data_IF_735586789241
#
_entry.id   IF_735586789241
#
_cell.length_a   1.000
_cell.length_b   1.000
_cell.length_c   1.000
_cell.angle_alpha   90.00
_cell.angle_beta   90.00
_cell.angle_gamma   90.00
#
_symmetry.space_group_name_H-M   'P 1'
#
loop_
_entity.id
_entity.type
_entity.pdbx_description
1 polymer ?
#
# COMPACT_ATOMS: atom_id res chain seq x y z
N UNK A 1 14.25 -5.08 -3.76
CA UNK A 1 14.31 -4.77 -2.20
C UNK A 1 14.11 -5.25 -1.16
N UNK A 2 14.15 -5.22 -0.03
CA UNK A 2 13.81 -5.73 1.69
C UNK A 2 12.77 -4.61 2.15
N UNK A 3 12.14 -5.58 2.92
CA UNK A 3 10.78 -5.19 3.92
C UNK A 3 11.24 -4.08 4.71
N UNK A 4 12.96 -3.88 5.47
CA UNK A 4 13.21 -2.69 6.22
C UNK A 4 13.92 -1.81 4.98
N UNK A 5 13.98 -1.71 3.88
CA UNK A 5 14.39 -0.69 2.61
C UNK A 5 12.97 -0.10 2.93
N UNK A 6 11.86 -0.96 2.49
CA UNK A 6 10.36 -0.21 2.45
C UNK A 6 9.92 0.21 3.28
N UNK A 7 9.56 0.07 5.24
CA UNK A 7 9.89 0.72 5.99
C UNK A 7 10.79 1.78 6.07
N UNK A 8 11.54 2.04 5.57
CA UNK A 8 12.33 2.91 5.64
C UNK A 8 11.89 4.31 4.63
N UNK A 9 11.36 3.50 3.35
CA UNK A 9 10.88 4.62 2.23
C UNK A 9 9.73 5.26 3.54
N UNK A 10 8.74 4.47 3.91
CA UNK A 10 7.77 4.73 4.23
C UNK A 10 7.90 5.64 5.16
N UNK A 11 8.58 5.46 6.65
CA UNK A 11 9.11 6.44 7.43
C UNK A 11 9.75 7.78 6.99
N UNK A 12 10.08 7.65 5.72
CA UNK A 12 11.12 9.18 5.41
C UNK A 12 9.83 9.87 4.94
N UNK A 13 8.69 9.35 4.13
CA UNK A 13 7.84 9.55 3.13
C UNK A 13 6.64 10.61 4.64
N UNK A 14 6.68 9.72 5.31
CA UNK A 14 5.78 10.25 6.69
C UNK A 14 6.43 11.35 7.61
N UNK A 15 7.52 11.47 7.97
CA UNK A 15 8.54 12.48 7.97
C UNK A 15 8.18 13.59 7.46
N UNK A 16 8.33 13.83 5.84
CA UNK A 16 8.45 14.61 4.97
C UNK A 16 7.01 15.70 4.94
N UNK A 17 5.62 14.73 5.40
CA UNK A 17 4.66 15.21 5.41
C UNK A 17 3.94 15.83 6.70
N UNK A 18 4.24 15.95 8.01
CA UNK A 18 4.78 16.56 9.23
C UNK A 18 3.86 16.26 10.13
N UNK A 19 3.48 15.54 10.26
CA UNK A 19 2.50 15.28 11.77
C UNK A 19 1.99 13.89 11.36
N UNK A 20 1.27 13.27 13.14
CA UNK A 20 0.46 11.92 13.68
C UNK A 20 -0.88 11.81 12.47
N UNK A 21 -0.54 10.93 11.42
CA UNK A 21 -1.74 10.40 10.55
C UNK A 21 -2.32 9.81 11.41
N UNK A 22 -3.50 9.86 11.55
CA UNK A 22 -4.50 9.44 11.61
C UNK A 22 -5.70 8.96 10.38
N UNK A 23 -5.47 7.70 9.89
CA UNK A 23 -6.54 7.46 8.90
C UNK A 23 -7.66 7.13 9.00
N UNK A 24 -8.73 7.85 8.79
CA UNK A 24 -10.25 7.37 9.22
C UNK A 24 -10.40 7.05 10.59
N UNK A 25 -9.68 8.14 11.36
CA UNK A 25 -9.80 8.26 13.27
C UNK A 25 -9.48 7.25 14.01
N UNK A 26 -8.44 6.09 12.91
CA UNK A 26 -7.64 5.04 13.60
C UNK A 26 -6.08 5.62 13.70
N UNK A 27 -5.23 5.22 14.27
CA UNK A 27 -3.88 5.81 14.25
C UNK A 27 -2.70 4.52 13.33
N UNK A 28 -2.24 5.51 12.53
CA UNK A 28 -1.76 4.86 10.87
C UNK A 28 -1.17 3.75 11.64
N UNK A 29 -0.31 3.98 12.45
CA UNK A 29 0.56 2.90 13.24
C UNK A 29 -0.01 1.14 13.02
N UNK A 30 -1.24 1.50 13.12
CA UNK A 30 -2.37 0.26 13.42
C UNK A 30 -3.09 -0.21 12.11
N UNK A 31 -2.59 0.31 11.00
CA UNK A 31 -2.86 -0.27 9.73
C UNK A 31 -1.63 -0.57 8.46
N UNK A 32 -0.38 -0.18 9.43
CA UNK A 32 1.16 -0.41 9.02
C UNK A 32 1.20 -2.00 9.35
N UNK A 33 1.79 -2.82 8.29
CA UNK A 33 2.24 -4.00 8.04
C UNK A 33 3.63 -4.62 7.82
N UNK A 34 4.12 -5.72 8.58
CA UNK A 34 5.59 -6.21 8.05
C UNK A 34 5.43 -5.99 6.51
N UNK A 35 5.77 -5.54 5.18
CA UNK A 35 5.86 -5.25 3.93
C UNK A 35 6.38 -6.89 3.71
N UNK A 36 5.12 -7.25 3.02
CA UNK A 36 5.13 -8.96 2.54
C UNK A 36 4.92 -8.48 0.71
N UNK A 37 5.87 -9.50 0.18
CA UNK A 37 5.43 -9.84 -1.59
C UNK A 37 3.87 -10.69 -1.22
N UNK A 38 2.96 -9.92 -2.48
CA UNK A 38 2.18 -11.33 -2.57
C UNK A 38 1.57 -10.29 -3.84
N UNK A 39 0.74 -11.15 -4.99
CA UNK A 39 0.38 -11.45 -5.87
C UNK A 39 -0.64 -10.49 -6.42
N UNK A 40 -1.08 -9.43 -7.02
CA UNK A 40 -2.54 -8.38 -7.01
C UNK A 40 -2.36 -8.70 -8.80
N UNK A 41 -4.03 -8.59 -9.28
CA UNK A 41 -4.52 -8.07 -10.36
C UNK A 41 -4.04 -6.68 -11.02
N UNK A 42 -4.06 -6.54 -12.14
CA UNK A 42 -3.40 -4.99 -12.64
C UNK A 42 -4.16 -4.98 -12.91
N UNK A 43 -6.05 -3.97 -13.12
CA UNK A 43 -6.54 -3.19 -13.56
C UNK A 43 -6.38 -2.53 -14.63
N UNK A 44 -5.31 -1.56 -14.90
CA UNK A 44 -5.01 -1.59 -16.18
C UNK A 44 -4.41 -2.10 -17.01
N UNK A 45 -3.85 -3.69 -16.41
CA UNK A 45 -2.96 -4.66 -17.56
C UNK A 45 -4.24 -5.52 -17.92
N UNK A 46 -5.08 -5.70 -18.36
CA UNK A 46 -6.57 -6.63 -18.42
C UNK A 46 -6.56 -7.48 -17.14
N UNK A 47 -6.41 -7.72 -15.64
CA UNK A 47 -6.38 -8.24 -14.54
C UNK A 47 -4.56 -9.19 -14.99
N UNK A 48 -4.11 -8.76 -15.28
CA UNK A 48 -2.32 -9.02 -15.54
C UNK A 48 -1.86 -9.23 -14.13
N UNK A 49 -1.59 -10.66 -13.54
CA UNK A 49 -0.97 -10.80 -12.37
C UNK A 49 0.62 -10.11 -12.01
N UNK A 50 0.38 -9.16 -11.23
CA UNK A 50 1.89 -8.68 -10.71
C UNK A 50 2.54 -8.75 -9.21
N UNK A 51 3.19 -9.15 -8.85
CA UNK A 51 3.88 -9.23 -7.30
C UNK A 51 4.62 -8.06 -6.94
N UNK A 52 4.39 -7.56 -6.09
CA UNK A 52 3.80 -6.26 -5.22
C UNK A 52 4.01 -6.56 -3.67
N UNK A 53 4.54 -5.33 -2.90
CA UNK A 53 5.17 -5.30 -1.28
C UNK A 53 3.62 -4.36 -1.27
N UNK A 54 2.22 -5.96 -0.31
CA UNK A 54 1.22 -5.16 0.69
C UNK A 54 2.33 -4.65 1.91
N UNK A 55 2.03 -3.19 1.84
CA UNK A 55 2.64 -2.22 3.45
C UNK A 55 1.59 -1.70 4.05
N UNK A 56 0.08 -1.91 3.42
CA UNK A 56 -0.81 -1.26 5.01
C UNK A 56 -2.13 -2.04 4.24
N UNK A 57 -3.37 -1.86 5.22
CA UNK A 57 -4.67 -2.33 4.85
C UNK A 57 -5.09 -1.57 5.98
N UNK A 58 -6.77 -1.06 5.19
CA UNK A 58 -7.33 -0.44 6.54
C UNK A 58 -8.05 -1.42 7.63
N UNK A 59 -8.21 -2.84 7.12
CA UNK A 59 -8.68 -3.85 8.55
C UNK A 59 -7.52 -5.02 8.28
N UNK A 60 -6.53 -4.83 9.13
CA UNK A 60 -5.50 -5.37 9.28
C UNK A 60 -5.75 -6.78 9.76
N UNK A 61 -6.88 -6.43 10.57
CA UNK A 61 -7.39 -8.10 10.89
C UNK A 61 -8.52 -8.98 10.20
N UNK A 62 -9.31 -7.81 9.56
CA UNK A 62 -10.00 -8.70 8.69
C UNK A 62 -9.60 -8.55 7.11
N UNK A 63 -8.79 -8.34 6.67
CA UNK A 63 -8.10 -8.19 5.10
C UNK A 63 -9.09 -7.23 4.41
N UNK A 64 -9.72 -6.16 4.85
CA UNK A 64 -10.83 -5.68 4.76
C UNK A 64 -10.44 -4.23 4.06
N UNK A 65 -11.19 -3.55 3.10
CA UNK A 65 -11.06 -2.09 2.89
C UNK A 65 -9.77 -1.84 1.77
N UNK A 66 -9.64 -0.79 1.85
CA UNK A 66 -8.22 -0.59 1.04
C UNK A 66 -7.00 -1.05 1.33
N UNK A 67 -6.02 -1.26 0.59
CA UNK A 67 -4.78 -1.09 0.55
C UNK A 67 -3.76 -0.73 0.07
N UNK A 68 -2.24 -0.28 0.63
CA UNK A 68 -1.27 0.45 -0.03
C UNK A 68 -0.27 -0.48 -0.35
N UNK A 69 0.39 -0.63 -1.36
CA UNK A 69 1.29 -1.25 -2.33
C UNK A 69 2.40 -1.26 -2.56
N UNK A 70 3.34 -1.60 -2.92
CA UNK A 70 4.84 -0.68 -3.33
C UNK A 70 5.41 -1.92 -4.32
N UNK A 71 5.74 -1.20 -5.24
CA UNK A 71 6.19 -1.89 -6.87
C UNK A 71 7.65 -1.07 -6.72
N UNK A 72 8.49 -2.22 -6.74
CA UNK A 72 10.33 -2.03 -6.61
C UNK A 72 10.79 -1.96 -8.02
N UNK A 73 10.17 -2.16 -8.75
CA UNK A 73 10.33 -2.13 -10.37
C UNK A 73 10.33 -0.12 -10.66
N UNK A 74 9.12 0.10 -10.43
CA UNK A 74 8.85 1.14 -10.76
C UNK A 74 9.04 2.37 -9.72
N UNK A 75 9.57 1.59 -8.24
CA UNK A 75 9.75 2.37 -6.96
C UNK A 75 8.57 3.40 -6.65
N UNK A 76 7.31 3.11 -6.84
CA UNK A 76 6.44 3.64 -6.41
C UNK A 76 5.11 3.22 -5.43
N UNK A 77 4.60 3.49 -4.63
CA UNK A 77 3.36 3.67 -4.35
C UNK A 77 1.90 3.14 -4.69
N UNK A 78 1.12 2.36 -4.67
CA UNK A 78 -0.45 2.08 -5.43
C UNK A 78 -1.21 1.79 -4.08
N UNK A 79 -2.69 1.89 -4.96
CA UNK A 79 -3.67 2.05 -4.30
C UNK A 79 -4.34 0.42 -4.77
N UNK A 80 -4.58 -0.67 -3.58
CA UNK A 80 -5.79 -1.86 -4.38
C UNK A 80 -6.30 -2.36 -3.39
N UNK A 81 -7.41 -3.31 -3.53
CA UNK A 81 -8.50 -3.34 -2.71
C UNK A 81 -8.72 -4.47 -2.92
N UNK A 82 -10.07 -5.51 -2.22
CA UNK A 82 -10.12 -6.89 -2.63
C UNK A 82 -10.96 -7.13 -3.59
N UNK A 83 -10.24 -7.91 -4.36
CA UNK A 83 -11.28 -8.68 -5.61
C UNK A 83 -12.08 -9.69 -5.30
N UNK A 84 -12.78 -10.52 -5.97
CA UNK A 84 -13.53 -11.56 -5.64
C UNK A 84 -12.44 -12.81 -5.50
N UNK A 85 -11.30 -13.03 -6.50
CA UNK A 85 -10.35 -14.46 -6.02
C UNK A 85 -9.15 -13.77 -5.05
N UNK A 86 -8.88 -12.52 -5.92
CA UNK A 86 -7.41 -12.16 -5.94
C UNK A 86 -7.63 -10.83 -5.62
N UNK A 87 -6.21 -9.94 -4.59
CA UNK A 87 -6.32 -8.54 -4.53
C UNK A 87 -6.25 -8.00 -5.77
N UNK A 88 -7.00 -6.47 -6.13
CA UNK A 88 -6.56 -5.84 -7.21
C UNK A 88 -5.83 -4.34 -6.88
N UNK A 89 -4.67 -4.51 -7.78
CA UNK A 89 -4.38 -2.70 -8.08
C UNK A 89 -5.21 -2.26 -9.13
N UNK A 90 -5.78 -0.51 -8.58
CA UNK A 90 -6.45 0.04 -8.95
C UNK A 90 -5.65 1.09 -9.46
N UNK A 91 -4.17 1.22 -8.91
CA UNK A 91 -3.00 2.53 -9.74
C UNK A 91 -2.38 2.66 -8.71
N UNK A 92 -1.15 3.21 -9.56
CA UNK A 92 0.53 3.88 -9.15
C UNK A 92 0.12 5.38 -8.53
N UNK A 93 0.19 5.60 -7.56
CA UNK A 93 0.15 7.44 -7.49
C UNK A 93 1.58 7.81 -6.97
N UNK A 94 2.39 7.30 -6.31
CA UNK A 94 3.94 7.55 -6.21
C UNK A 94 4.66 7.79 -5.15
N UNK A 95 4.50 8.53 -4.16
CA UNK A 95 4.67 8.63 -2.38
C UNK A 95 3.58 7.50 -1.80
N UNK A 96 4.34 6.97 -0.52
CA UNK A 96 3.40 6.47 0.47
C UNK A 96 2.01 7.12 0.79
N UNK A 97 2.39 9.04 1.52
CA UNK A 97 1.39 9.15 1.61
C UNK A 97 0.43 9.69 0.51
N UNK A 98 0.91 10.17 -0.17
CA UNK A 98 0.18 10.50 -1.75
C UNK A 98 -0.79 9.24 -2.21
N UNK A 99 -0.17 8.31 -2.11
CA UNK A 99 -0.93 7.22 -2.21
C UNK A 99 -2.42 6.99 -0.93
N UNK A 100 -1.85 7.50 0.21
CA UNK A 100 -3.05 7.43 1.27
C UNK A 100 -3.95 8.52 1.80
N UNK A 101 -3.41 9.53 0.61
CA UNK A 101 -4.17 10.79 0.98
C UNK A 101 -5.49 10.74 -1.04
N UNK A 102 -4.99 9.73 -1.50
CA UNK A 102 -5.76 9.95 -2.87
C UNK A 102 -6.94 8.26 -3.06
N UNK A 103 -6.80 8.08 -1.26
CA UNK A 103 -8.01 7.27 -1.11
C UNK A 103 -9.27 7.67 -0.50
#
# INVERSE_FOLDING_TARGET
MTSQEIIRLIEEDLKNAGSMFVWSGRPLVECLLDPKKQRFLNSHQNNTPEELWLVFEEGPKSGEGYKVVYDEDLKMFGLAVNGISEPVLLGLYGGFVETLNSM
#
